data_IF_996666601566
#
_entry.id   IF_996666601566
#
_cell.length_a   1.000
_cell.length_b   1.000
_cell.length_c   1.000
_cell.angle_alpha   90.00
_cell.angle_beta   90.00
_cell.angle_gamma   90.00
#
_symmetry.space_group_name_H-M   'P 1'
#
loop_
_entity.id
_entity.type
_entity.pdbx_description
1 polymer ?
#
# COMPACT_ATOMS: atom_id res chain seq x y z
N UNK A 1 15.03 -90.92 -28.58
CA UNK A 1 14.33 -90.49 -30.26
C UNK A 1 12.95 -89.51 -30.15
N UNK A 2 12.80 -88.30 -30.55
CA UNK A 2 11.32 -88.01 -30.87
C UNK A 2 11.58 -86.53 -29.79
N UNK A 3 10.96 -84.96 -30.08
CA UNK A 3 10.51 -84.51 -30.40
C UNK A 3 10.95 -83.12 -30.86
N UNK A 4 11.50 -82.35 -31.63
CA UNK A 4 11.42 -81.34 -32.48
C UNK A 4 10.21 -80.24 -31.65
N UNK A 5 11.15 -78.62 -32.48
CA UNK A 5 10.75 -77.49 -31.70
C UNK A 5 10.02 -76.26 -31.90
N UNK A 6 9.45 -75.39 -31.07
CA UNK A 6 8.61 -74.10 -31.43
C UNK A 6 9.04 -73.34 -31.22
N UNK A 7 9.61 -71.96 -31.27
CA UNK A 7 9.07 -70.97 -31.43
C UNK A 7 8.57 -69.66 -31.00
N UNK A 8 9.14 -68.54 -31.96
CA UNK A 8 9.71 -66.76 -31.04
C UNK A 8 7.72 -66.70 -30.98
N UNK A 9 7.73 -65.65 -30.06
CA UNK A 9 7.93 -64.27 -30.63
C UNK A 9 8.27 -63.13 -29.44
N UNK A 10 9.37 -62.06 -29.06
CA UNK A 10 8.94 -60.84 -29.66
C UNK A 10 7.73 -60.15 -29.19
N UNK A 11 8.10 -59.81 -27.58
CA UNK A 11 7.47 -58.90 -27.21
C UNK A 11 8.48 -57.26 -27.24
N UNK A 12 7.66 -56.73 -28.41
CA UNK A 12 7.24 -55.17 -27.94
C UNK A 12 8.05 -54.21 -26.81
N UNK A 13 8.90 -53.96 -27.09
CA UNK A 13 9.91 -52.40 -26.38
C UNK A 13 9.39 -51.57 -26.60
N UNK A 14 7.86 -51.24 -25.66
CA UNK A 14 7.45 -49.78 -25.52
C UNK A 14 7.96 -49.33 -24.87
N UNK A 15 8.77 -48.24 -25.29
CA UNK A 15 9.50 -47.35 -25.07
C UNK A 15 8.50 -46.07 -24.64
N UNK A 16 8.48 -45.67 -23.17
CA UNK A 16 7.88 -44.65 -22.57
C UNK A 16 8.90 -43.61 -22.76
N UNK A 17 8.11 -42.57 -23.40
CA UNK A 17 8.79 -41.69 -23.32
C UNK A 17 8.37 -40.41 -22.21
N UNK A 18 9.01 -40.41 -21.29
CA UNK A 18 8.93 -39.25 -20.09
C UNK A 18 9.34 -38.16 -20.57
N UNK A 19 8.42 -37.30 -20.90
CA UNK A 19 8.30 -35.85 -20.98
C UNK A 19 8.60 -34.82 -19.71
N UNK A 20 9.67 -34.15 -19.74
CA UNK A 20 9.57 -33.41 -18.79
C UNK A 20 8.77 -32.31 -18.24
N UNK A 21 8.13 -32.11 -17.46
CA UNK A 21 7.04 -31.26 -16.86
C UNK A 21 8.30 -30.45 -16.24
N UNK A 22 8.19 -29.46 -17.25
CA UNK A 22 9.06 -27.74 -16.90
C UNK A 22 7.91 -27.65 -16.12
N UNK A 23 7.98 -27.53 -14.66
CA UNK A 23 7.52 -26.90 -14.05
C UNK A 23 7.93 -25.37 -13.72
N UNK A 24 7.00 -24.24 -14.48
CA UNK A 24 7.25 -23.06 -14.24
C UNK A 24 7.13 -22.85 -13.00
N UNK A 25 7.80 -22.46 -12.07
CA UNK A 25 7.76 -21.14 -10.78
C UNK A 25 7.94 -19.94 -11.46
N UNK A 26 6.25 -19.83 -11.02
CA UNK A 26 5.71 -18.72 -11.18
C UNK A 26 6.77 -17.47 -10.19
N UNK A 27 6.58 -16.03 -10.42
CA UNK A 27 7.44 -15.24 -9.16
C UNK A 27 6.30 -15.47 -8.07
N UNK A 28 6.47 -15.65 -7.28
CA UNK A 28 5.85 -15.62 -6.25
C UNK A 28 6.79 -14.20 -5.18
N UNK A 29 5.75 -12.99 -5.69
CA UNK A 29 5.78 -11.95 -5.10
C UNK A 29 5.81 -11.86 -3.61
N UNK A 30 6.45 -12.23 -2.92
CA UNK A 30 6.88 -12.32 -1.45
C UNK A 30 6.39 -11.10 -0.71
N UNK A 31 4.86 -10.92 -0.27
CA UNK A 31 4.65 -10.02 0.51
C UNK A 31 5.79 -9.26 1.70
N UNK A 32 5.96 -8.09 1.75
CA UNK A 32 6.81 -7.56 2.89
C UNK A 32 6.66 -7.91 3.93
N UNK A 33 7.80 -7.83 4.96
CA UNK A 33 7.35 -8.37 6.21
C UNK A 33 6.85 -7.27 6.92
N UNK A 34 5.60 -7.57 7.61
CA UNK A 34 5.11 -6.47 8.50
C UNK A 34 5.77 -5.74 10.00
N UNK A 35 6.21 -4.86 9.65
CA UNK A 35 6.96 -3.51 11.01
C UNK A 35 6.16 -3.58 11.66
N UNK A 36 6.37 -3.88 13.47
CA UNK A 36 5.81 -3.67 14.43
C UNK A 36 6.10 -2.32 15.35
N UNK A 37 5.66 -0.94 15.28
CA UNK A 37 6.24 -0.10 16.22
C UNK A 37 5.36 -0.37 17.91
N UNK A 38 6.43 -0.48 19.24
CA UNK A 38 5.70 -0.15 20.02
C UNK A 38 5.72 1.25 20.72
N UNK A 39 4.55 1.63 21.38
CA UNK A 39 5.13 2.75 22.39
C UNK A 39 4.18 3.32 23.10
N UNK A 40 4.07 4.28 24.36
CA UNK A 40 3.68 4.24 25.52
C UNK A 40 2.06 3.92 25.42
N UNK A 41 1.65 3.03 25.52
CA UNK A 41 -0.63 2.79 25.39
C UNK A 41 -0.72 2.07 24.16
N UNK A 42 0.06 2.38 22.70
CA UNK A 42 -0.77 1.67 21.26
C UNK A 42 0.55 0.72 20.70
N UNK A 43 0.48 -0.28 19.61
CA UNK A 43 0.99 -0.79 18.68
C UNK A 43 0.46 -0.41 17.44
N UNK A 44 1.21 0.12 16.61
CA UNK A 44 1.68 -0.21 15.18
C UNK A 44 2.03 -1.20 14.49
N UNK A 45 1.32 -1.79 13.57
CA UNK A 45 2.04 -3.04 12.60
C UNK A 45 1.85 -2.31 11.14
N UNK A 46 3.01 -2.24 10.06
CA UNK A 46 2.29 -1.78 9.28
C UNK A 46 2.87 -2.46 8.39
N UNK A 47 2.34 -2.47 6.79
CA UNK A 47 3.40 -3.45 5.57
C UNK A 47 2.91 -2.68 4.43
N UNK A 48 4.06 -2.92 3.26
CA UNK A 48 3.23 -2.54 1.80
C UNK A 48 2.99 -3.61 1.38
N UNK A 49 1.99 -2.69 0.38
CA UNK A 49 1.15 -3.74 -0.14
C UNK A 49 2.13 -4.44 -1.74
N UNK A 50 1.86 -5.51 -2.05
CA UNK A 50 2.05 -6.53 -2.43
C UNK A 50 1.70 -6.32 -4.10
N UNK A 51 0.91 -5.96 -4.07
CA UNK A 51 0.14 -5.82 -5.23
C UNK A 51 -0.65 -4.71 -5.80
N UNK A 52 -0.47 -3.56 -4.92
CA UNK A 52 -0.80 -2.43 -5.18
C UNK A 52 0.51 -1.38 -4.59
N UNK A 53 -0.03 -0.27 -5.21
CA UNK A 53 1.25 0.62 -4.39
C UNK A 53 0.21 1.47 -2.93
N UNK A 54 1.32 2.05 -1.90
CA UNK A 54 0.71 2.02 -0.72
C UNK A 54 1.01 0.55 0.38
N UNK A 55 0.77 1.26 1.41
CA UNK A 55 0.94 1.16 3.01
C UNK A 55 -0.28 0.53 3.85
N UNK A 56 -0.80 -1.04 4.12
CA UNK A 56 -1.53 -1.29 5.59
C UNK A 56 -0.91 -0.70 6.52
N UNK A 57 -1.34 0.20 7.30
CA UNK A 57 -1.41 0.38 8.79
C UNK A 57 -2.18 0.21 9.41
N UNK A 58 -2.06 -1.08 10.87
CA UNK A 58 -3.16 -1.01 11.77
C UNK A 58 -2.53 -0.32 13.50
N UNK A 59 -3.17 0.74 14.12
CA UNK A 59 -2.87 1.01 15.24
C UNK A 59 -4.02 0.36 16.29
N UNK A 60 -3.23 -0.05 17.44
CA UNK A 60 -4.07 -0.78 18.50
C UNK A 60 -3.54 0.22 19.76
N UNK A 61 -4.50 0.10 20.49
CA UNK A 61 -4.35 0.46 22.21
C UNK A 61 -3.50 -0.77 22.31
N UNK A 62 -2.89 -0.52 23.25
CA UNK A 62 -2.25 -1.88 24.05
C UNK A 62 -2.27 -1.96 25.90
N UNK A 63 -2.58 -0.45 25.82
CA UNK A 63 -3.46 -0.22 27.33
C UNK A 63 -5.03 0.37 27.52
N UNK A 64 -5.59 -0.76 28.07
CA UNK A 64 -7.20 -0.12 28.53
C UNK A 64 -8.20 -0.44 27.82
N UNK A 65 -9.10 -0.75 28.51
CA UNK A 65 -10.71 -1.06 28.09
C UNK A 65 -11.39 -0.80 26.37
N UNK A 66 -10.24 -0.41 25.53
CA UNK A 66 -10.55 0.92 25.27
C UNK A 66 -11.05 1.02 23.86
N UNK A 67 -10.98 2.36 23.20
CA UNK A 67 -11.24 3.50 22.07
C UNK A 67 -10.79 1.96 20.82
N UNK A 68 -11.54 2.18 19.78
CA UNK A 68 -11.25 1.51 18.64
C UNK A 68 -9.57 1.49 18.12
N UNK A 69 -9.10 0.67 17.27
CA UNK A 69 -8.04 0.67 16.47
C UNK A 69 -8.30 1.29 15.45
N UNK A 70 -6.99 2.12 14.69
CA UNK A 70 -7.26 2.73 13.86
C UNK A 70 -6.12 1.87 12.45
N UNK A 71 -6.53 2.14 11.39
CA UNK A 71 -6.23 1.43 9.69
C UNK A 71 -5.48 2.18 9.15
N UNK A 72 -4.34 3.21 8.97
CA UNK A 72 -3.96 3.77 7.88
C UNK A 72 -3.74 3.42 5.98
N UNK A 73 -4.71 3.25 5.45
CA UNK A 73 -4.87 2.97 4.02
C UNK A 73 -4.21 3.79 3.02
N UNK A 74 -3.53 3.93 2.84
CA UNK A 74 -3.03 4.61 1.64
C UNK A 74 -4.14 4.23 0.13
N UNK A 75 -5.06 4.51 0.00
CA UNK A 75 -6.33 4.73 -1.39
C UNK A 75 -6.01 5.21 -2.72
N UNK A 76 -5.45 4.87 -3.72
CA UNK A 76 -5.03 5.15 -4.97
C UNK A 76 -4.00 4.28 -5.45
N UNK A 77 -3.81 4.20 -6.88
CA UNK A 77 -3.39 3.56 -8.43
C UNK A 77 -2.68 4.41 -8.81
N UNK A 78 -2.86 5.95 -8.74
CA UNK A 78 -2.91 7.43 -10.00
C UNK A 78 -2.52 8.58 -8.81
N UNK A 79 -2.58 9.49 -9.51
CA UNK A 79 -2.38 10.87 -9.07
C UNK A 79 -2.92 11.33 -8.25
N UNK A 80 -3.91 11.15 -8.57
CA UNK A 80 -5.40 11.27 -7.15
C UNK A 80 -5.28 10.59 -5.91
N UNK A 81 -3.79 10.32 -5.27
CA UNK A 81 -3.61 9.34 -4.11
C UNK A 81 -4.38 10.37 -2.68
N UNK A 82 -4.88 9.30 -2.36
CA UNK A 82 -5.86 9.41 -1.37
C UNK A 82 -5.30 8.91 0.17
N UNK A 83 -4.87 8.98 1.27
CA UNK A 83 -4.16 9.05 2.21
C UNK A 83 -5.81 9.05 3.40
N UNK A 84 -6.03 7.42 3.67
CA UNK A 84 -7.29 7.32 4.52
C UNK A 84 -6.70 6.78 5.97
N UNK A 85 -7.55 7.26 6.65
CA UNK A 85 -7.06 6.87 8.17
C UNK A 85 -8.77 5.97 8.44
N UNK A 86 -8.86 5.22 8.59
CA UNK A 86 -10.24 4.40 9.10
C UNK A 86 -10.06 4.07 10.96
N UNK A 87 -11.14 4.50 11.32
CA UNK A 87 -11.63 4.04 12.47
C UNK A 87 -12.17 2.04 12.51
N UNK A 88 -11.38 1.32 13.28
CA UNK A 88 -11.66 -0.37 12.68
C UNK A 88 -12.74 -0.70 13.64
N UNK A 89 -13.86 -0.33 14.70
CA UNK A 89 -14.78 -0.41 14.93
C UNK A 89 -15.81 -0.10 14.28
N UNK A 90 -16.11 1.04 13.65
CA UNK A 90 -16.81 1.56 12.77
C UNK A 90 -16.56 1.40 11.34
N UNK A 91 -15.67 1.01 10.78
CA UNK A 91 -15.10 0.86 9.61
C UNK A 91 -15.23 2.11 8.71
N UNK A 92 -15.19 3.33 9.36
CA UNK A 92 -15.40 4.68 7.96
C UNK A 92 -14.02 5.72 8.68
N UNK A 93 -13.79 6.27 7.11
CA UNK A 93 -12.50 6.71 6.99
C UNK A 93 -12.91 8.34 8.28
N UNK A 94 -11.66 8.54 9.28
CA UNK A 94 -11.62 9.43 9.99
C UNK A 94 -11.13 10.90 9.41
N UNK A 95 -10.04 9.73 8.75
CA UNK A 95 -9.31 11.13 7.49
C UNK A 95 -9.23 10.96 6.56
N UNK A 96 -9.54 11.21 5.04
CA UNK A 96 -9.30 10.76 3.79
C UNK A 96 -9.19 12.18 2.88
N UNK A 97 -8.25 12.45 2.05
CA UNK A 97 -7.50 13.71 1.85
C UNK A 97 -6.36 12.93 0.96
N UNK A 98 -6.34 13.65 -0.31
CA UNK A 98 -5.19 14.11 -1.16
C UNK A 98 -3.91 14.02 -0.26
N UNK A 99 -2.86 13.51 -0.91
CA UNK A 99 -1.46 13.81 -0.14
C UNK A 99 -0.71 14.02 -1.17
N UNK A 100 0.80 14.86 -0.95
CA UNK A 100 1.42 14.51 -1.78
C UNK A 100 2.70 13.44 -1.15
N UNK A 101 2.86 12.69 -2.12
CA UNK A 101 3.40 11.72 -2.77
C UNK A 101 4.85 11.81 -2.70
N UNK A 102 5.34 12.31 -3.11
CA UNK A 102 6.54 12.47 -3.29
C UNK A 102 7.68 13.00 -1.92
N UNK A 103 6.48 13.22 -0.71
CA UNK A 103 7.11 13.58 0.52
C UNK A 103 6.80 12.13 1.57
N UNK A 104 7.65 11.96 2.25
CA UNK A 104 7.63 10.93 2.90
C UNK A 104 6.12 10.88 3.92
N UNK A 105 5.33 9.40 4.47
CA UNK A 105 4.40 9.41 5.16
C UNK A 105 5.35 9.33 6.39
N UNK A 106 5.45 10.16 7.67
CA UNK A 106 5.90 9.65 8.57
C UNK A 106 5.25 8.98 9.94
N UNK A 107 5.34 7.91 10.32
CA UNK A 107 4.52 7.07 11.27
C UNK A 107 4.95 7.50 12.24
N UNK A 108 4.62 7.60 13.18
CA UNK A 108 5.83 8.01 14.91
C UNK A 108 4.42 6.92 16.02
N UNK A 109 5.03 6.77 16.98
CA UNK A 109 4.23 6.38 17.89
C UNK A 109 3.04 7.30 18.74
N UNK A 110 1.93 7.60 18.62
CA UNK A 110 0.91 8.37 18.58
C UNK A 110 0.34 9.01 17.32
N UNK A 111 1.20 8.84 16.25
CA UNK A 111 0.94 10.19 15.52
C UNK A 111 0.84 9.68 13.89
N UNK A 112 0.16 10.09 12.88
CA UNK A 112 0.59 10.17 11.79
C UNK A 112 1.13 11.28 10.96
N UNK A 113 1.75 11.76 10.54
CA UNK A 113 2.55 13.10 9.54
C UNK A 113 2.95 12.92 8.46
N UNK A 114 2.16 13.63 7.34
CA UNK A 114 1.89 13.77 5.79
C UNK A 114 1.79 14.84 5.13
N UNK A 115 1.79 15.14 3.96
CA UNK A 115 1.51 16.63 3.35
C UNK A 115 0.32 16.72 2.48
N UNK A 116 -0.81 17.42 3.37
CA UNK A 116 -1.97 16.73 2.72
C UNK A 116 -2.54 18.11 1.69
N UNK A 117 -3.27 17.88 1.18
CA UNK A 117 -3.97 18.62 0.07
C UNK A 117 -5.06 19.38 1.16
N UNK A 118 -4.83 20.66 1.23
CA UNK A 118 -5.71 21.84 1.58
C UNK A 118 -6.26 22.60 0.66
N UNK A 119 -6.73 22.28 -0.37
CA UNK A 119 -7.31 23.17 -1.66
C UNK A 119 -6.62 23.50 -2.86
N UNK A 120 -7.28 24.23 -3.81
CA UNK A 120 -6.92 24.50 -4.93
C UNK A 120 -6.07 25.79 -5.11
N UNK A 121 -4.85 24.95 -5.93
CA UNK A 121 -3.70 25.87 -6.36
C UNK A 121 -4.34 27.07 -7.28
N UNK A 122 -3.99 28.14 -7.50
CA UNK A 122 -4.49 29.21 -8.36
C UNK A 122 -3.81 30.22 -8.82
N UNK A 123 -3.59 30.68 -9.84
CA UNK A 123 -2.53 32.56 -9.98
C UNK A 123 -2.29 33.26 -9.21
N UNK A 124 -3.14 33.07 -8.01
CA UNK A 124 -3.08 33.99 -7.09
C UNK A 124 -2.05 33.62 -5.88
N UNK A 125 -2.37 31.88 -5.66
CA UNK A 125 -1.65 31.71 -4.42
C UNK A 125 -0.54 30.35 -4.69
N UNK A 126 -0.49 30.16 -5.94
CA UNK A 126 0.46 29.22 -6.32
C UNK A 126 1.29 29.57 -7.76
N UNK A 127 2.47 29.83 -7.14
CA UNK A 127 3.63 31.10 -8.32
C UNK A 127 3.68 29.92 -9.68
N UNK A 128 4.30 28.60 -9.28
CA UNK A 128 4.08 27.89 -10.43
C UNK A 128 2.53 27.73 -11.05
N UNK A 129 1.45 28.12 -10.96
CA UNK A 129 -0.04 27.79 -11.45
C UNK A 129 0.16 27.75 -12.85
N UNK A 130 1.01 28.76 -13.83
CA UNK A 130 1.14 28.94 -14.94
C UNK A 130 1.84 27.72 -16.13
N UNK A 131 2.70 27.53 -14.84
CA UNK A 131 3.69 25.96 -15.96
C UNK A 131 3.16 24.77 -15.28
N UNK A 132 2.31 24.21 -14.58
CA UNK A 132 1.30 23.08 -14.13
C UNK A 132 0.49 23.46 -15.45
N UNK A 133 -0.43 24.40 -15.12
CA UNK A 133 -1.35 24.84 -16.88
C UNK A 133 -1.11 24.03 -17.85
N UNK A 134 0.05 24.99 -18.25
CA UNK A 134 0.53 25.04 -19.25
C UNK A 134 1.01 23.62 -19.92
N UNK A 135 1.44 22.37 -18.41
CA UNK A 135 1.61 20.96 -18.80
C UNK A 135 0.12 20.37 -18.39
N UNK A 136 -1.08 21.03 -18.92
CA UNK A 136 -1.82 20.04 -18.45
C UNK A 136 -2.13 19.68 -16.97
N UNK A 137 -1.18 20.37 -15.95
CA UNK A 137 -1.75 19.89 -14.65
C UNK A 137 -2.80 20.58 -14.03
N UNK A 138 -2.57 19.93 -12.73
CA UNK A 138 -3.22 20.79 -11.90
C UNK A 138 -2.82 21.06 -10.64
N UNK A 139 -3.08 22.53 -10.07
CA UNK A 139 -2.34 23.12 -8.99
C UNK A 139 -2.75 22.79 -7.92
N UNK A 140 -2.43 22.05 -7.07
CA UNK A 140 -2.71 22.30 -5.77
C UNK A 140 -2.01 22.75 -4.17
N UNK A 141 -2.78 23.44 -3.55
CA UNK A 141 -1.89 23.42 -1.70
C UNK A 141 -1.96 22.52 -0.93
N UNK A 142 -0.95 22.58 -0.66
CA UNK A 142 -0.31 21.46 0.11
C UNK A 142 -0.22 22.03 1.64
N UNK A 143 -0.11 21.26 3.13
CA UNK A 143 0.08 21.58 4.22
C UNK A 143 0.88 20.37 5.30
N UNK A 144 1.82 20.44 5.48
CA UNK A 144 1.85 19.40 6.58
C UNK A 144 1.08 19.18 7.62
N UNK A 145 0.41 18.03 7.70
CA UNK A 145 -1.09 17.56 8.22
C UNK A 145 -0.44 16.46 9.48
N UNK A 146 -0.81 16.78 10.74
CA UNK A 146 -0.23 15.42 11.89
C UNK A 146 -1.91 15.41 12.13
N UNK A 147 -1.89 14.07 12.70
CA UNK A 147 -2.99 13.06 13.13
C UNK A 147 -2.77 12.34 14.57
N UNK A 148 -3.09 13.06 15.02
CA UNK A 148 -3.25 12.43 16.81
C UNK A 148 -3.77 11.02 17.11
N UNK A 149 -3.49 9.55 17.08
CA UNK A 149 -3.89 8.76 17.58
C UNK A 149 -4.02 8.22 19.33
N UNK A 150 -4.73 7.39 19.27
CA UNK A 150 -5.74 7.19 18.58
C UNK A 150 -7.21 8.27 18.48
N UNK A 151 -7.29 9.48 18.42
CA UNK A 151 -8.53 10.19 18.31
C UNK A 151 -8.73 10.62 16.91
N UNK A 152 -7.84 9.96 16.18
CA UNK A 152 -7.89 10.93 14.69
C UNK A 152 -8.35 12.01 14.99
N UNK A 153 -7.68 13.08 15.59
CA UNK A 153 -7.79 14.42 15.26
C UNK A 153 -6.23 15.06 14.22
N UNK A 154 -6.90 15.47 13.30
CA UNK A 154 -5.98 15.92 12.37
C UNK A 154 -5.73 18.07 12.53
N UNK A 155 -4.42 18.05 12.55
CA UNK A 155 -4.10 19.73 12.63
C UNK A 155 -2.96 19.39 11.44
N UNK A 156 -3.44 20.61 10.41
CA UNK A 156 -2.48 21.39 9.64
C UNK A 156 -1.46 22.40 10.15
N UNK A 157 -0.52 22.19 9.89
CA UNK A 157 0.56 23.28 10.64
C UNK A 157 1.31 23.72 9.59
N UNK A 158 2.00 24.89 9.51
CA UNK A 158 3.19 25.24 8.73
C UNK A 158 2.22 26.08 7.48
N UNK A 159 3.50 26.53 6.83
CA UNK A 159 3.04 27.38 5.42
C UNK A 159 2.57 26.01 3.90
N UNK A 160 1.63 26.83 4.06
CA UNK A 160 1.34 26.09 2.46
C UNK A 160 2.46 25.95 1.41
N UNK A 161 2.65 24.97 0.72
CA UNK A 161 3.47 24.73 -0.89
C UNK A 161 2.27 23.94 -1.87
N UNK A 162 2.84 24.98 -3.25
CA UNK A 162 1.85 24.60 -4.19
C UNK A 162 2.50 23.12 -4.86
N UNK A 163 1.80 21.79 -5.24
CA UNK A 163 2.57 21.04 -6.12
C UNK A 163 1.65 20.76 -7.35
N UNK A 164 2.20 20.05 -8.67
CA UNK A 164 1.35 19.69 -9.72
C UNK A 164 0.55 18.22 -9.04
N UNK A 165 -0.39 18.19 -9.77
CA UNK A 165 -1.41 17.04 -9.64
C UNK A 165 -2.17 16.97 -10.78
N UNK A 166 -2.31 15.90 -11.33
CA UNK A 166 -2.74 15.50 -12.57
C UNK A 166 -4.62 14.91 -12.83
#
# INVERSE_FOLDING_TARGET
MSVSPVSRPRDLVLALLALPLVSFAGPTSAAEPVQCLQGEGFQVAYRERADSVGTDIVVRSVTGTGKPACTLLDQGTGPDRTLSIIDLATRKPVVSVGYDDNEPVEIKPGSVSFWAVTGKGTAANCPAFKEYSANGLEAALIRQTVVSLPEARSQASGPSKCIAQQ
#
